data_IF_127587307384
#
_entry.id   IF_127587307384
#
_cell.length_a   1.000
_cell.length_b   1.000
_cell.length_c   1.000
_cell.angle_alpha   90.00
_cell.angle_beta   90.00
_cell.angle_gamma   90.00
#
_symmetry.space_group_name_H-M   'P 1'
#
loop_
_entity.id
_entity.type
_entity.pdbx_description
1 polymer ?
#
# COMPACT_ATOMS: atom_id res chain seq x y z
N UNK A 1 -6.10 -6.93 9.25
CA UNK A 1 -6.89 -6.27 7.78
C UNK A 1 -8.21 -5.98 8.01
N UNK A 2 -9.32 -7.16 8.61
CA UNK A 2 -10.34 -7.19 8.06
C UNK A 2 -11.05 -6.32 9.58
N UNK A 3 -10.31 -6.61 10.80
CA UNK A 3 -10.55 -5.27 11.47
C UNK A 3 -10.28 -3.92 10.99
N UNK A 4 -9.17 -3.61 10.34
CA UNK A 4 -9.46 -2.07 9.84
C UNK A 4 -10.60 -2.06 9.02
N UNK A 5 -11.02 -2.67 8.04
CA UNK A 5 -11.87 -2.64 7.24
C UNK A 5 -12.90 -2.51 7.83
N UNK A 6 -12.78 -3.05 9.10
CA UNK A 6 -14.90 -2.85 9.69
C UNK A 6 -14.91 -1.95 10.44
N UNK A 7 -13.78 -1.10 11.18
CA UNK A 7 -14.08 0.21 12.20
C UNK A 7 -13.94 1.04 10.93
N UNK A 8 -14.11 1.35 10.02
CA UNK A 8 -13.54 2.42 9.29
C UNK A 8 -14.64 1.75 8.01
N UNK A 9 -15.15 2.89 7.15
CA UNK A 9 -15.85 2.95 5.71
C UNK A 9 -14.71 2.95 5.22
N UNK A 10 -13.92 1.97 4.32
CA UNK A 10 -13.03 2.07 3.51
C UNK A 10 -13.42 2.13 2.41
N UNK A 11 -13.04 3.07 1.47
CA UNK A 11 -13.36 3.39 -0.24
C UNK A 11 -12.05 3.63 -0.90
N UNK A 12 -11.15 3.97 -0.59
CA UNK A 12 -10.23 3.87 -1.20
C UNK A 12 -8.83 3.55 -0.66
N UNK A 13 -7.95 3.26 -0.83
CA UNK A 13 -6.48 2.25 -0.40
C UNK A 13 -5.83 2.38 -1.73
N UNK A 14 -4.33 2.56 -0.27
CA UNK A 14 -2.92 2.85 -1.79
C UNK A 14 -2.30 1.78 -0.76
N UNK A 15 -1.48 0.83 -2.03
CA UNK A 15 -0.35 0.13 -1.19
C UNK A 15 0.81 0.96 -1.48
N UNK A 16 1.72 1.03 -0.75
CA UNK A 16 3.04 1.57 -0.47
C UNK A 16 4.19 0.00 -1.07
N UNK A 17 4.70 0.28 -2.00
CA UNK A 17 5.78 -0.85 -2.51
C UNK A 17 4.35 -1.73 -3.35
N UNK A 18 4.98 -2.43 -4.50
CA UNK A 18 4.54 -3.36 -5.16
C UNK A 18 5.28 -4.74 -5.70
N UNK A 19 6.53 -4.61 -5.47
CA UNK A 19 7.90 -5.47 -5.96
C UNK A 19 7.52 -6.68 -4.39
N UNK A 20 8.44 -7.80 -5.48
CA UNK A 20 8.77 -8.95 -4.29
C UNK A 20 9.35 -8.61 -3.40
N UNK A 21 10.37 -7.79 -3.42
CA UNK A 21 11.28 -7.73 -2.58
C UNK A 21 11.73 -6.35 -2.48
N UNK A 22 11.98 -6.02 -1.79
CA UNK A 22 12.91 -4.20 -1.78
C UNK A 22 13.69 -3.82 -2.32
N UNK A 23 13.87 -3.04 -3.24
CA UNK A 23 14.88 -2.15 -3.47
C UNK A 23 15.04 -2.98 -5.30
N UNK A 24 14.26 -3.53 -5.62
CA UNK A 24 13.77 -4.51 -7.02
C UNK A 24 12.54 -3.85 -7.52
N UNK A 25 12.57 -4.06 -9.06
CA UNK A 25 11.50 -3.97 -10.00
C UNK A 25 10.74 -5.20 -10.36
N UNK A 26 11.05 -6.19 -9.35
CA UNK A 26 10.33 -7.37 -9.96
C UNK A 26 9.16 -7.83 -9.78
N UNK A 27 7.95 -7.74 -10.58
CA UNK A 27 6.57 -8.18 -9.44
C UNK A 27 6.11 -9.29 -9.34
N UNK A 28 6.81 -10.15 -10.34
CA UNK A 28 6.82 -12.13 -10.19
C UNK A 28 6.38 -12.23 -8.97
N UNK A 29 5.50 -13.15 -8.74
CA UNK A 29 5.36 -13.77 -7.69
C UNK A 29 5.49 -12.43 -6.04
N UNK A 30 4.53 -11.57 -6.33
CA UNK A 30 4.64 -10.58 -5.37
C UNK A 30 2.90 -10.77 -5.12
N UNK A 31 2.83 -10.91 -3.65
CA UNK A 31 1.69 -11.10 -2.70
C UNK A 31 0.86 -9.79 -3.23
N UNK A 32 1.15 -8.40 -3.47
CA UNK A 32 0.55 -7.25 -3.93
C UNK A 32 -0.62 -7.24 -4.87
N UNK A 33 0.14 -8.02 -5.73
CA UNK A 33 -1.51 -8.01 -7.14
C UNK A 33 -2.51 -8.98 -6.56
N UNK A 34 -2.70 -10.27 -5.56
CA UNK A 34 -3.58 -10.91 -5.17
C UNK A 34 -4.05 -9.86 -4.32
N UNK A 35 -3.27 -9.35 -3.33
CA UNK A 35 -3.80 -8.09 -2.19
C UNK A 35 -5.19 -6.82 -2.45
N UNK A 36 -4.30 -6.78 -4.20
CA UNK A 36 -4.89 -5.49 -4.85
C UNK A 36 -6.33 -6.54 -5.36
N UNK A 37 -6.38 -7.66 -5.83
CA UNK A 37 -7.94 -7.94 -6.66
C UNK A 37 -8.37 -8.21 -5.42
N UNK A 38 -8.29 -8.57 -4.18
CA UNK A 38 -9.24 -8.94 -2.76
C UNK A 38 -9.90 -7.68 -2.39
N UNK A 39 -9.02 -6.49 -2.13
CA UNK A 39 -9.13 -5.37 -2.05
C UNK A 39 -10.52 -4.72 -3.23
N UNK A 40 -10.80 -4.85 -4.85
CA UNK A 40 -11.64 -4.85 -5.73
C UNK A 40 -12.49 -5.53 -5.62
N UNK A 41 -12.23 -6.80 -5.23
CA UNK A 41 -13.52 -7.93 -4.98
C UNK A 41 -14.41 -6.73 -3.20
N UNK A 42 -13.83 -6.48 -2.84
CA UNK A 42 -14.69 -5.71 -1.67
C UNK A 42 -14.76 -4.04 -2.56
N UNK A 43 -14.63 -3.98 -3.46
CA UNK A 43 -15.24 -2.67 -3.77
C UNK A 43 -14.76 -1.30 -3.57
N UNK A 44 -13.83 -1.75 -3.09
CA UNK A 44 -12.60 -0.43 -2.42
C UNK A 44 -11.62 -0.13 -3.61
N UNK A 45 -11.36 1.08 -4.15
CA UNK A 45 -10.96 1.37 -5.23
C UNK A 45 -9.01 1.46 -4.65
N UNK A 46 -8.21 1.00 -5.25
CA UNK A 46 -6.96 0.99 -4.94
C UNK A 46 -6.05 1.22 -6.18
N UNK A 47 -5.03 2.34 -5.13
CA UNK A 47 -3.87 3.01 -6.14
C UNK A 47 -2.65 2.27 -5.39
N UNK A 48 -1.61 2.56 -6.02
CA UNK A 48 -0.05 2.06 -5.27
C UNK A 48 0.98 3.02 -5.76
N UNK A 49 1.93 3.35 -4.74
CA UNK A 49 2.82 4.60 -4.93
C UNK A 49 4.18 3.43 -4.96
N UNK A 50 5.34 2.81 -5.95
CA UNK A 50 6.29 2.73 -5.74
C UNK A 50 7.52 2.93 -6.52
N UNK A 51 8.10 3.86 -6.02
CA UNK A 51 9.54 4.52 -7.19
C UNK A 51 10.18 3.43 -7.89
N UNK A 52 10.15 2.36 -7.98
CA UNK A 52 10.38 1.24 -8.94
C UNK A 52 9.75 0.84 -10.21
N UNK A 53 8.43 0.75 -10.05
CA UNK A 53 7.40 0.76 -10.87
C UNK A 53 6.41 1.78 -11.42
N UNK A 54 6.84 2.32 -12.34
CA UNK A 54 5.67 3.27 -13.28
C UNK A 54 4.28 2.79 -13.76
N UNK A 55 4.62 1.92 -14.10
CA UNK A 55 3.01 0.93 -14.13
C UNK A 55 2.87 -0.14 -14.09
N UNK A 56 1.90 -0.35 -13.18
CA UNK A 56 1.60 -2.01 -12.57
C UNK A 56 0.81 -2.62 -13.85
N UNK A 57 1.27 -3.45 -14.72
CA UNK A 57 0.38 -4.40 -15.77
C UNK A 57 0.94 -5.71 -15.33
N UNK A 58 0.06 -6.49 -15.29
CA UNK A 58 0.17 -8.16 -15.01
C UNK A 58 -0.88 -8.89 -15.61
N UNK A 59 -0.96 -10.41 -16.09
CA UNK A 59 -2.04 -10.83 -16.33
C UNK A 59 -2.91 -11.07 -15.25
N UNK A 60 -2.52 -11.23 -14.11
CA UNK A 60 -3.19 -11.20 -12.40
C UNK A 60 -3.93 -9.96 -12.32
N UNK A 61 -3.75 -8.67 -13.29
CA UNK A 61 -4.63 -7.45 -12.66
C UNK A 61 -5.38 -7.12 -14.37
N UNK A 62 -6.58 -7.26 -14.12
CA UNK A 62 -7.85 -7.09 -14.74
C UNK A 62 -7.22 -5.64 -15.11
N UNK A 63 -7.20 -4.78 -15.00
CA UNK A 63 -6.93 -2.85 -15.42
C UNK A 63 -5.20 -2.74 -14.94
N UNK A 64 -4.34 -2.31 -15.74
CA UNK A 64 -3.32 -1.73 -15.35
C UNK A 64 -3.24 -0.34 -14.44
N UNK A 65 -2.32 -0.10 -13.89
CA UNK A 65 -2.38 1.11 -12.61
C UNK A 65 -1.02 2.14 -13.12
N UNK A 66 -0.84 2.95 -12.25
CA UNK A 66 -0.04 4.23 -12.23
C UNK A 66 0.45 4.19 -11.30
N UNK A 67 1.91 4.72 -11.16
CA UNK A 67 2.13 5.34 -9.60
C UNK A 67 1.78 6.57 -9.59
N UNK A 68 1.04 6.40 -8.01
CA UNK A 68 0.86 8.15 -8.26
C UNK A 68 1.93 8.74 -7.33
N UNK A 69 1.62 9.98 -6.95
CA UNK A 69 2.55 10.77 -6.32
C UNK A 69 2.13 10.86 -4.95
N UNK A 70 3.55 10.71 -4.01
CA UNK A 70 3.01 10.20 -2.68
C UNK A 70 2.93 12.03 -2.12
N UNK A 71 2.43 12.67 -2.97
CA UNK A 71 2.12 14.03 -2.30
C UNK A 71 0.26 13.58 -2.07
N UNK A 72 -0.31 12.73 -2.88
CA UNK A 72 -1.76 12.34 -2.71
C UNK A 72 -2.50 11.82 -1.78
N UNK A 73 -1.08 11.12 -0.77
CA UNK A 73 -1.39 10.31 -0.04
C UNK A 73 -2.21 10.43 0.81
N UNK A 74 -2.92 11.48 1.44
CA UNK A 74 -4.30 12.07 2.57
C UNK A 74 -5.20 11.80 1.39
N UNK A 75 -5.41 11.06 0.50
CA UNK A 75 -6.72 11.32 -0.69
C UNK A 75 -7.10 9.93 0.10
N UNK A 76 -6.32 8.73 0.84
CA UNK A 76 -6.47 7.80 0.87
C UNK A 76 -7.11 7.24 2.21
N UNK A 77 -8.14 6.86 2.18
CA UNK A 77 -8.88 6.38 3.84
C UNK A 77 -7.50 5.09 4.38
N UNK A 78 -6.58 4.30 3.86
CA UNK A 78 -6.18 3.22 4.51
C UNK A 78 -5.16 3.16 3.93
N UNK A 79 -3.89 3.27 4.24
CA UNK A 79 -2.22 3.11 3.35
C UNK A 79 -1.63 1.38 3.75
N UNK A 80 -1.40 0.92 2.90
CA UNK A 80 -0.69 -0.95 3.09
C UNK A 80 0.52 -0.96 2.89
N UNK A 81 1.64 -0.73 3.67
CA UNK A 81 2.81 -0.77 3.48
C UNK A 81 3.57 -2.28 2.80
N UNK A 82 3.64 -2.46 1.71
CA UNK A 82 3.72 -4.10 1.11
C UNK A 82 5.27 -4.27 1.07
N UNK A 83 5.68 -3.28 0.30
CA UNK A 83 7.39 -3.43 0.23
C UNK A 83 8.37 -2.52 0.79
N UNK A 84 9.17 -2.79 1.70
CA UNK A 84 9.80 -1.34 2.55
C UNK A 84 10.79 -1.00 2.03
N UNK A 85 10.78 -0.36 0.44
CA UNK A 85 12.11 0.36 -0.49
C UNK A 85 12.43 1.44 0.50
N UNK A 86 14.39 1.52 0.25
CA UNK A 86 14.72 1.77 1.21
C UNK A 86 14.75 3.57 0.71
N UNK A 87 14.43 3.74 -0.22
CA UNK A 87 14.11 5.18 -0.71
C UNK A 87 12.76 5.73 -0.65
N UNK A 88 12.18 5.39 -0.21
CA UNK A 88 10.76 6.00 0.50
C UNK A 88 11.17 6.58 1.71
N UNK A 89 9.98 7.52 1.51
CA UNK A 89 10.15 8.73 2.56
C UNK A 89 9.20 8.06 3.83
N UNK A 90 9.00 7.40 4.74
CA UNK A 90 7.96 6.55 5.72
C UNK A 90 8.22 7.75 6.19
N UNK A 91 8.52 8.89 6.82
CA UNK A 91 8.42 9.60 7.53
C UNK A 91 7.18 10.51 7.51
N UNK A 92 7.43 10.99 5.93
CA UNK A 92 6.36 11.49 5.09
C UNK A 92 5.02 11.09 5.23
N UNK A 93 5.11 9.40 4.96
CA UNK A 93 3.59 8.93 5.05
C UNK A 93 3.51 8.63 6.48
N UNK A 94 4.00 8.60 7.23
CA UNK A 94 3.47 8.37 8.61
C UNK A 94 2.78 10.13 9.21
N UNK A 95 3.14 11.17 8.31
CA UNK A 95 2.81 12.24 8.96
C UNK A 95 1.35 12.83 8.49
N UNK A 96 0.97 12.02 7.13
CA UNK A 96 0.37 12.13 6.19
C UNK A 96 -0.62 11.68 5.70
N UNK A 97 -0.66 10.01 6.37
CA UNK A 97 -1.59 9.11 5.92
C UNK A 97 -2.44 9.42 7.62
N UNK A 98 -3.61 8.87 6.67
CA UNK A 98 -5.13 8.74 7.77
C UNK A 98 -4.63 7.51 8.65
N UNK A 99 -4.74 6.43 7.68
CA UNK A 99 -4.33 4.95 8.69
C UNK A 99 -2.93 4.19 7.79
N UNK A 100 -2.37 3.35 8.29
CA UNK A 100 -1.47 2.95 8.07
C UNK A 100 -1.65 1.21 8.80
N UNK A 101 -1.32 0.46 7.66
CA UNK A 101 -0.94 -0.85 8.48
C UNK A 101 0.02 -1.35 7.66
N UNK A 102 1.05 -1.80 8.67
CA UNK A 102 2.62 -1.74 8.85
C UNK A 102 2.58 -3.03 8.85
N UNK A 103 2.71 -4.06 7.42
CA UNK A 103 3.26 -5.26 8.03
C UNK A 103 4.88 -5.53 7.73
N UNK A 104 5.18 -4.73 7.42
CA UNK A 104 7.38 -4.55 7.19
C UNK A 104 7.81 -4.12 8.13
N UNK A 105 6.82 -3.86 9.62
CA UNK A 105 7.59 -3.33 10.80
C UNK A 105 8.84 -2.13 10.60
N UNK A 106 8.22 -0.79 9.93
CA UNK A 106 9.32 0.23 9.26
C UNK A 106 9.10 0.67 10.49
N UNK A 107 7.86 1.06 11.36
CA UNK A 107 7.87 2.13 12.18
C UNK A 107 8.55 1.22 13.82
N UNK A 108 8.90 0.28 13.57
CA UNK A 108 9.54 -0.56 14.80
C UNK A 108 8.34 -0.47 15.84
N UNK A 109 8.78 0.02 17.06
CA UNK A 109 7.83 0.20 18.62
C UNK A 109 7.10 1.05 18.45
N UNK A 110 6.61 1.89 17.41
CA UNK A 110 6.07 3.16 17.42
C UNK A 110 4.69 2.94 18.10
N UNK A 111 3.81 3.19 18.90
CA UNK A 111 2.42 2.92 18.72
C UNK A 111 1.87 3.81 18.85
N UNK A 112 1.04 4.07 17.49
CA UNK A 112 0.01 5.13 17.12
C UNK A 112 -1.31 4.99 17.17
N UNK A 113 -2.05 5.59 17.05
CA UNK A 113 -3.67 5.15 16.44
C UNK A 113 -3.99 4.86 15.28
N UNK A 114 -3.07 5.76 14.41
CA UNK A 114 -3.33 5.52 13.00
C UNK A 114 -2.15 4.15 12.16
N UNK A 115 -1.50 3.56 13.41
CA UNK A 115 -0.08 2.52 12.41
C UNK A 115 -0.80 1.20 13.12
N UNK A 116 -1.51 0.22 12.31
CA UNK A 116 -1.62 -1.09 12.96
C UNK A 116 -0.41 -2.16 12.48
N UNK A 117 -0.30 -2.31 13.35
CA UNK A 117 1.05 -3.40 13.23
C UNK A 117 0.31 -5.08 13.01
N UNK A 118 0.74 -5.93 12.45
CA UNK A 118 0.72 -7.17 11.30
C UNK A 118 1.72 -8.03 12.11
#
# INVERSE_FOLDING_TARGET
IKESLKKKKIKKALLIGVTYKKNVDDIRQSPSLDFINILRKKKIKVDYYDPYIKILKSRRLKNSLKCINLSKISNYDIIYIVTDHDCIDFKYIKKNAKLIVDTRNVYKTEIRDKIIKL
#
